data_IF_284735252807
#
_entry.id   IF_284735252807
#
_cell.length_a   1.000
_cell.length_b   1.000
_cell.length_c   1.000
_cell.angle_alpha   90.00
_cell.angle_beta   90.00
_cell.angle_gamma   90.00
#
_symmetry.space_group_name_H-M   'P 1'
#
loop_
_entity.id
_entity.type
_entity.pdbx_description
1 polymer ?
#
# COMPACT_ATOMS: atom_id res chain seq x y z
N UNK A 1 -0.35 4.61 14.15
CA UNK A 1 -1.74 4.30 14.26
C UNK A 1 -2.79 5.07 14.87
N UNK A 2 -2.49 6.20 16.21
CA UNK A 2 -3.14 7.24 16.72
C UNK A 2 -3.03 8.40 15.79
N UNK A 3 -2.60 8.80 15.15
CA UNK A 3 -2.08 9.75 13.93
C UNK A 3 -3.24 9.78 12.88
N UNK A 4 -2.79 8.22 12.32
CA UNK A 4 -3.28 7.94 11.20
C UNK A 4 -4.52 7.49 11.15
N UNK A 5 -5.25 7.25 12.23
CA UNK A 5 -6.37 7.33 12.64
C UNK A 5 -7.85 9.12 12.98
N UNK A 6 -6.72 9.63 13.48
CA UNK A 6 -7.61 11.09 13.12
C UNK A 6 -7.53 10.84 15.12
N UNK A 7 -7.59 10.36 15.53
CA UNK A 7 -7.95 9.75 17.58
C UNK A 7 -6.90 10.91 18.31
N UNK A 8 -5.19 11.71 17.51
CA UNK A 8 -4.89 13.10 18.05
C UNK A 8 -5.38 13.96 17.41
N UNK A 9 -5.42 15.28 17.68
CA UNK A 9 -4.98 16.40 16.96
C UNK A 9 -3.58 16.70 16.71
N UNK A 10 -3.54 17.10 15.33
CA UNK A 10 -2.31 17.45 15.08
C UNK A 10 -1.45 18.40 15.63
N UNK A 11 -2.17 19.15 16.26
CA UNK A 11 -1.31 20.24 17.57
C UNK A 11 -0.53 19.15 18.48
N UNK A 12 -0.87 18.22 18.65
CA UNK A 12 -0.40 17.41 19.66
C UNK A 12 0.82 16.95 19.48
N UNK A 13 1.77 17.01 20.91
CA UNK A 13 3.30 16.82 20.85
C UNK A 13 3.59 15.60 20.60
N UNK A 14 4.43 14.86 20.16
CA UNK A 14 4.55 13.29 20.35
C UNK A 14 5.88 12.81 20.65
N UNK A 15 6.50 12.95 22.00
CA UNK A 15 8.00 12.74 22.34
C UNK A 15 7.67 10.96 22.49
N UNK A 16 8.80 10.11 21.46
CA UNK A 16 9.32 8.87 22.05
C UNK A 16 10.42 8.98 22.93
N UNK A 17 10.09 7.80 24.36
CA UNK A 17 11.16 7.81 25.32
C UNK A 17 11.53 6.27 25.17
N UNK A 18 12.79 6.13 25.03
CA UNK A 18 13.16 4.68 24.80
C UNK A 18 14.61 4.44 25.72
N UNK A 19 14.60 3.09 26.04
CA UNK A 19 16.07 2.55 26.55
C UNK A 19 16.77 1.87 25.24
N UNK A 20 16.27 1.99 24.34
CA UNK A 20 16.70 0.61 23.30
C UNK A 20 17.63 1.41 22.65
N UNK A 21 19.14 0.64 22.28
CA UNK A 21 20.11 1.51 21.81
C UNK A 21 20.45 0.43 20.16
N UNK A 22 19.77 -1.30 19.72
CA UNK A 22 19.69 -1.35 18.79
C UNK A 22 19.08 -0.69 18.02
N UNK A 23 20.14 -0.73 16.67
CA UNK A 23 19.76 0.25 15.37
C UNK A 23 18.14 -0.13 15.02
N UNK A 24 18.07 -1.71 14.56
CA UNK A 24 17.11 -2.11 14.22
C UNK A 24 15.76 -1.53 14.98
N UNK A 25 15.79 -1.30 16.29
CA UNK A 25 14.67 -0.85 16.51
C UNK A 25 14.43 0.64 16.67
N UNK A 26 15.55 1.19 16.39
CA UNK A 26 15.87 3.10 16.91
C UNK A 26 15.03 3.17 14.99
N UNK A 27 15.72 2.38 13.97
CA UNK A 27 14.98 2.55 13.27
C UNK A 27 13.01 2.73 12.48
N UNK A 28 12.38 1.22 13.57
CA UNK A 28 11.56 1.14 13.77
C UNK A 28 10.78 1.97 14.70
N UNK A 29 11.24 2.73 15.59
CA UNK A 29 10.38 3.86 16.07
C UNK A 29 10.50 4.84 15.31
N UNK A 30 11.76 5.44 14.23
CA UNK A 30 11.70 6.61 13.65
C UNK A 30 10.63 6.65 12.44
N UNK A 31 10.23 4.98 12.02
CA UNK A 31 9.16 4.99 10.83
C UNK A 31 7.82 4.93 11.60
N UNK A 32 7.54 5.51 13.10
CA UNK A 32 6.29 5.76 13.80
C UNK A 32 6.01 7.60 13.97
N UNK A 33 7.22 8.42 12.97
CA UNK A 33 8.44 9.91 13.15
C UNK A 33 7.22 10.52 13.80
N UNK A 34 8.09 10.52 15.12
CA UNK A 34 6.96 10.94 16.55
C UNK A 34 7.88 12.67 16.12
N UNK A 35 7.35 13.81 17.14
CA UNK A 35 7.48 15.08 16.80
C UNK A 35 9.07 15.01 17.47
N UNK A 36 9.30 14.01 18.50
CA UNK A 36 11.00 14.03 18.68
C UNK A 36 11.25 12.88 19.58
N UNK A 37 12.20 12.06 19.69
CA UNK A 37 13.02 11.47 20.37
C UNK A 37 14.23 11.18 21.34
N UNK A 38 13.87 10.59 22.66
CA UNK A 38 15.01 10.42 23.36
C UNK A 38 15.42 9.19 23.89
N UNK A 39 16.81 9.22 23.72
CA UNK A 39 17.22 7.91 24.56
C UNK A 39 17.67 7.85 25.97
N UNK A 40 17.16 6.84 26.45
CA UNK A 40 17.73 6.30 27.91
C UNK A 40 19.09 6.27 28.32
N UNK A 41 19.92 6.81 29.53
CA UNK A 41 20.12 7.07 30.34
C UNK A 41 19.55 8.70 29.90
N UNK A 42 18.68 9.51 30.25
CA UNK A 42 19.05 11.35 30.02
C UNK A 42 18.74 11.95 31.34
N UNK A 43 19.02 13.27 31.59
CA UNK A 43 18.87 14.37 32.51
C UNK A 43 17.13 14.74 32.12
N UNK A 44 17.00 15.34 33.60
CA UNK A 44 15.51 15.99 33.03
C UNK A 44 15.38 17.25 32.18
N UNK A 45 16.93 18.04 32.60
CA UNK A 45 16.91 19.11 31.53
C UNK A 45 16.98 18.53 29.84
N UNK A 46 17.87 17.89 29.90
CA UNK A 46 17.66 17.13 28.52
C UNK A 46 16.02 16.61 27.89
N UNK A 47 15.19 16.37 28.81
CA UNK A 47 14.17 15.80 28.40
C UNK A 47 13.24 17.71 28.27
N UNK A 48 13.46 18.31 29.30
CA UNK A 48 12.08 19.38 29.13
C UNK A 48 12.81 20.58 27.71
N UNK A 49 14.21 20.55 27.48
CA UNK A 49 14.63 21.52 26.55
C UNK A 49 13.93 20.83 24.95
N UNK A 50 14.01 19.31 25.20
CA UNK A 50 13.36 18.67 23.91
C UNK A 50 11.93 18.84 24.00
N UNK A 51 11.50 18.91 25.32
CA UNK A 51 10.11 19.24 24.97
C UNK A 51 9.63 20.98 24.70
N UNK A 52 10.74 21.89 25.11
CA UNK A 52 10.50 23.09 25.35
C UNK A 52 10.47 23.22 23.91
N UNK A 53 11.58 22.42 22.89
CA UNK A 53 11.96 22.57 21.07
C UNK A 53 10.62 22.39 20.66
N UNK A 54 9.94 20.73 20.82
CA UNK A 54 8.90 20.40 20.24
C UNK A 54 7.93 21.40 20.08
N UNK A 55 7.32 21.86 21.53
CA UNK A 55 6.33 22.81 22.03
C UNK A 55 6.11 24.09 20.70
N UNK A 56 7.47 24.42 20.68
CA UNK A 56 7.91 25.53 19.75
C UNK A 56 7.36 25.62 18.50
N UNK A 57 8.06 24.74 17.92
CA UNK A 57 7.70 23.82 16.65
C UNK A 57 6.46 23.89 16.72
N UNK A 58 5.30 23.32 17.51
CA UNK A 58 4.20 22.83 17.54
C UNK A 58 3.12 24.34 17.09
N UNK A 59 3.40 25.19 18.62
CA UNK A 59 2.88 26.71 18.50
C UNK A 59 3.15 27.43 16.93
N UNK A 60 4.20 26.79 16.75
CA UNK A 60 4.28 28.00 15.15
C UNK A 60 3.04 27.79 14.19
N UNK A 61 3.15 26.31 14.05
CA UNK A 61 2.34 25.71 13.23
C UNK A 61 0.96 26.11 13.49
N UNK A 62 0.59 26.00 14.72
CA UNK A 62 -1.05 25.92 15.36
C UNK A 62 -1.73 26.16 14.37
N UNK A 63 -1.84 27.71 13.72
CA UNK A 63 -3.09 28.73 12.80
C UNK A 63 -2.99 27.52 11.82
N UNK A 64 -2.32 26.86 11.07
CA UNK A 64 -2.48 26.28 9.91
C UNK A 64 -2.72 24.90 10.60
N UNK A 65 -2.51 24.06 11.15
CA UNK A 65 -3.13 22.98 11.90
C UNK A 65 -4.31 22.72 12.04
N UNK A 66 -5.09 24.39 12.95
CA UNK A 66 -5.98 24.44 12.80
C UNK A 66 -7.10 24.31 11.96
N UNK A 67 -6.88 25.03 10.88
CA UNK A 67 -7.56 25.39 9.39
C UNK A 67 -7.69 23.67 8.90
N UNK A 68 -6.52 23.16 8.81
CA UNK A 68 -6.31 21.22 8.20
C UNK A 68 -7.44 21.07 8.59
N UNK A 69 -7.85 20.79 10.05
CA UNK A 69 -8.01 20.22 11.07
C UNK A 69 -9.83 20.57 10.96
N UNK A 70 -10.24 21.52 10.90
CA UNK A 70 -11.15 22.02 9.98
C UNK A 70 -11.93 21.92 8.87
N UNK A 71 -11.29 21.31 7.70
CA UNK A 71 -11.25 20.58 6.43
C UNK A 71 -10.90 22.23 5.52
N UNK A 72 -10.66 23.03 6.16
CA UNK A 72 -10.13 24.48 5.33
C UNK A 72 -8.96 24.55 4.84
N UNK A 73 -8.44 23.81 3.54
CA UNK A 73 -7.48 23.68 3.08
C UNK A 73 -6.47 24.86 2.95
N UNK A 74 -7.38 25.61 1.78
CA UNK A 74 -7.60 27.25 1.43
C UNK A 74 -6.67 28.26 2.09
N UNK A 75 -7.32 27.98 3.61
CA UNK A 75 -7.14 29.18 4.68
C UNK A 75 -5.25 28.21 4.94
N UNK A 76 -5.24 27.12 5.31
CA UNK A 76 -4.44 26.29 5.66
C UNK A 76 -3.01 26.79 4.88
N UNK A 77 -3.44 26.69 3.29
CA UNK A 77 -2.19 27.54 2.62
C UNK A 77 -1.90 28.29 2.81
N UNK A 78 -2.98 29.60 2.19
CA UNK A 78 -2.52 31.00 3.16
C UNK A 78 -1.77 31.46 4.24
N UNK A 79 -2.22 30.55 5.56
CA UNK A 79 -1.60 30.74 6.78
C UNK A 79 -0.39 30.62 6.41
N UNK A 80 0.34 29.64 6.35
CA UNK A 80 1.43 28.52 5.74
C UNK A 80 2.10 29.76 4.65
N UNK A 81 2.29 30.03 3.92
CA UNK A 81 2.65 31.40 3.03
C UNK A 81 2.90 32.57 3.60
N UNK A 82 2.59 32.79 4.71
CA UNK A 82 2.46 33.75 5.73
C UNK A 82 3.29 33.59 6.70
N UNK A 83 3.54 32.06 7.00
CA UNK A 83 4.29 31.81 8.06
C UNK A 83 5.95 31.56 7.49
N UNK A 84 6.16 31.35 6.58
CA UNK A 84 6.97 31.02 5.98
C UNK A 84 7.99 32.45 5.58
N UNK A 85 7.47 33.68 5.72
CA UNK A 85 7.82 35.13 5.56
C UNK A 85 8.17 35.12 6.97
N UNK A 86 7.51 34.43 8.26
CA UNK A 86 7.77 35.22 9.78
C UNK A 86 8.64 34.27 10.04
N UNK A 87 9.07 33.00 9.69
CA UNK A 87 9.69 32.15 10.08
C UNK A 87 11.43 32.80 10.46
N UNK A 88 11.66 32.79 11.98
CA UNK A 88 13.17 33.18 12.21
C UNK A 88 14.54 32.21 12.13
N UNK A 89 13.88 31.20 11.77
CA UNK A 89 15.05 29.94 12.27
C UNK A 89 14.89 29.14 11.00
N UNK A 90 15.57 28.19 9.98
CA UNK A 90 15.67 27.45 9.39
C UNK A 90 14.97 26.07 9.88
N UNK A 91 15.05 25.92 10.92
CA UNK A 91 14.31 24.71 11.51
C UNK A 91 12.56 25.03 11.12
N UNK A 92 12.31 26.55 11.30
CA UNK A 92 10.78 27.05 11.46
C UNK A 92 10.54 26.86 9.68
N UNK A 93 11.01 27.12 9.42
CA UNK A 93 10.91 27.77 7.62
C UNK A 93 10.85 26.25 6.98
N UNK A 94 11.69 25.16 7.21
CA UNK A 94 11.74 23.57 7.12
C UNK A 94 10.39 22.88 7.45
N UNK A 95 10.24 23.19 8.54
CA UNK A 95 8.44 22.87 9.02
C UNK A 95 7.50 23.32 8.55
N UNK A 96 7.41 24.36 7.93
CA UNK A 96 6.30 25.25 7.52
C UNK A 96 6.32 24.52 5.54
N UNK A 97 7.44 24.70 5.34
CA UNK A 97 7.19 24.38 3.95
C UNK A 97 7.41 22.64 3.87
N UNK A 98 7.70 21.87 5.18
CA UNK A 98 7.36 20.06 5.04
C UNK A 98 6.08 20.10 4.51
N UNK A 99 5.02 21.21 5.91
CA UNK A 99 3.92 21.07 5.95
C UNK A 99 2.80 21.47 4.64
N UNK A 100 3.11 22.41 4.34
CA UNK A 100 2.78 23.01 3.00
C UNK A 100 3.28 22.12 1.65
N UNK A 101 4.07 21.42 1.41
CA UNK A 101 4.45 20.62 0.61
C UNK A 101 3.29 19.48 0.88
N UNK A 102 3.76 18.79 1.28
CA UNK A 102 2.36 17.65 1.88
C UNK A 102 0.99 17.96 2.18
N UNK A 103 0.81 19.33 2.15
CA UNK A 103 -0.73 19.57 1.86
C UNK A 103 -0.92 19.76 0.18
N UNK A 104 0.03 20.57 -0.07
CA UNK A 104 -0.31 20.76 -1.65
C UNK A 104 -0.33 19.25 -2.46
N UNK A 105 0.31 18.16 -1.98
CA UNK A 105 0.60 16.61 -1.95
C UNK A 105 -1.11 16.21 -2.39
N UNK A 106 -0.84 15.81 -0.91
CA UNK A 106 -3.00 15.68 -0.50
C UNK A 106 -3.80 16.33 -1.44
N UNK A 107 -3.45 17.74 -1.94
CA UNK A 107 -4.99 17.99 -2.36
C UNK A 107 -4.14 17.98 -4.40
N UNK A 108 -3.59 16.84 -4.43
CA UNK A 108 -3.05 16.48 -5.65
C UNK A 108 -2.73 17.73 -6.37
N UNK A 109 -1.74 18.84 -6.09
CA UNK A 109 -1.04 20.23 -6.32
C UNK A 109 0.55 19.71 -6.73
N UNK A 110 0.86 19.55 -7.93
CA UNK A 110 2.05 18.59 -8.05
C UNK A 110 3.06 19.30 -7.98
N UNK A 111 2.89 20.44 -8.66
CA UNK A 111 3.52 21.90 -8.90
C UNK A 111 3.92 22.53 -8.27
N UNK A 112 3.12 22.89 -7.06
CA UNK A 112 3.25 23.47 -5.94
C UNK A 112 4.07 22.25 -4.75
N UNK A 113 3.72 21.41 -4.79
CA UNK A 113 4.19 20.30 -3.90
C UNK A 113 5.58 20.36 -4.27
N UNK A 114 6.19 20.25 -5.37
CA UNK A 114 7.50 20.39 -6.35
C UNK A 114 8.16 21.47 -6.13
N UNK A 115 7.70 22.71 -6.06
CA UNK A 115 8.47 23.39 -5.54
C UNK A 115 8.90 23.75 -4.40
N UNK A 116 7.78 23.70 -2.90
CA UNK A 116 8.45 23.24 -1.78
C UNK A 116 9.43 22.17 -1.70
N UNK A 117 9.45 20.92 -2.36
CA UNK A 117 10.24 20.04 -2.04
C UNK A 117 11.90 20.83 -2.51
N UNK A 118 11.52 20.98 -4.07
CA UNK A 118 12.90 21.56 -4.34
C UNK A 118 13.47 22.99 -3.81
N UNK A 119 12.82 23.91 -3.11
CA UNK A 119 13.42 24.93 -2.07
C UNK A 119 13.70 24.26 -0.88
N UNK A 120 12.98 23.21 -0.31
CA UNK A 120 13.76 22.49 0.80
C UNK A 120 15.32 21.72 1.15
N UNK A 121 14.72 21.37 -0.71
CA UNK A 121 16.58 20.61 -0.73
C UNK A 121 17.62 21.29 -1.27
N UNK A 122 16.98 22.65 -1.70
CA UNK A 122 18.08 24.01 -1.82
C UNK A 122 18.71 24.14 -0.67
N UNK A 123 17.73 24.57 0.50
CA UNK A 123 18.40 24.47 1.92
C UNK A 123 19.46 23.83 2.90
N UNK A 124 18.82 22.43 2.26
CA UNK A 124 19.45 20.79 2.90
C UNK A 124 19.06 19.97 1.93
N UNK A 125 19.77 19.40 1.68
CA UNK A 125 20.00 17.56 1.03
C UNK A 125 19.01 16.89 2.04
N UNK A 126 17.73 16.65 2.05
CA UNK A 126 17.51 15.61 3.20
C UNK A 126 15.96 14.71 2.56
N UNK A 127 16.68 13.22 2.83
CA UNK A 127 16.00 11.91 2.15
C UNK A 127 14.63 12.02 2.23
N UNK A 128 13.81 12.55 3.10
CA UNK A 128 12.34 13.23 3.10
C UNK A 128 11.60 13.74 1.52
N UNK A 129 12.59 15.00 1.92
CA UNK A 129 11.90 15.84 0.76
C UNK A 129 12.29 15.33 -0.36
N UNK A 130 13.14 14.25 -0.83
CA UNK A 130 13.38 13.31 -2.14
C UNK A 130 12.07 12.44 -2.14
N UNK A 131 11.84 11.66 -0.82
CA UNK A 131 10.50 10.81 -0.81
C UNK A 131 9.44 11.65 -1.46
N UNK A 132 9.77 12.84 -0.87
CA UNK A 132 8.25 14.01 -1.38
C UNK A 132 7.99 13.76 -3.18
N UNK A 133 9.30 14.05 -3.88
CA UNK A 133 9.88 14.60 -5.22
C UNK A 133 9.26 12.72 -5.66
N UNK A 134 9.42 11.71 -5.14
CA UNK A 134 9.78 10.69 -5.88
C UNK A 134 7.98 9.51 -5.63
N UNK A 135 6.95 10.28 -4.77
CA UNK A 135 5.74 10.37 -4.59
C UNK A 135 4.88 11.25 -5.63
N UNK A 136 5.26 12.54 -5.97
CA UNK A 136 4.33 13.24 -6.82
C UNK A 136 5.16 12.49 -8.24
N UNK A 137 6.42 12.01 -8.96
CA UNK A 137 6.57 11.57 -9.89
C UNK A 137 5.40 10.04 -10.23
N UNK A 138 5.62 9.23 -8.68
CA UNK A 138 4.40 8.34 -8.69
C UNK A 138 3.57 8.84 -9.05
N UNK A 139 2.69 9.51 -8.62
CA UNK A 139 1.17 10.10 -8.77
C UNK A 139 1.23 10.40 -10.09
N UNK A 140 2.07 11.30 -10.58
CA UNK A 140 2.20 11.71 -12.28
C UNK A 140 2.11 10.56 -12.89
N UNK A 141 2.48 8.96 -12.73
CA UNK A 141 2.50 7.77 -13.45
C UNK A 141 4.09 8.08 -14.22
N UNK A 142 4.97 8.59 -13.60
CA UNK A 142 6.54 8.76 -13.87
C UNK A 142 7.24 8.00 -13.32
N UNK A 143 6.83 6.59 -13.22
CA UNK A 143 7.34 5.66 -12.43
C UNK A 143 8.85 5.25 -12.59
N UNK A 144 9.54 5.24 -13.91
CA UNK A 144 11.14 5.27 -14.14
C UNK A 144 11.60 6.32 -12.94
N UNK A 145 11.23 7.84 -13.24
CA UNK A 145 12.12 8.81 -12.29
C UNK A 145 11.85 8.88 -10.77
N UNK A 146 10.28 8.45 -10.97
CA UNK A 146 10.14 7.83 -9.17
C UNK A 146 11.33 7.13 -9.04
N UNK A 147 11.36 5.54 -9.53
CA UNK A 147 12.45 4.85 -9.05
C UNK A 147 13.80 5.29 -8.80
N UNK A 148 14.36 5.70 -9.96
CA UNK A 148 15.59 6.52 -10.07
C UNK A 148 15.69 7.34 -9.22
N UNK A 149 14.71 8.03 -8.34
CA UNK A 149 14.94 9.05 -7.09
C UNK A 149 15.38 8.00 -5.68
N UNK A 150 13.97 7.28 -5.70
CA UNK A 150 14.37 6.16 -4.80
C UNK A 150 15.66 5.22 -4.25
N UNK A 151 16.35 5.16 -5.67
CA UNK A 151 17.62 4.39 -5.60
C UNK A 151 18.45 5.31 -4.92
N UNK A 152 18.33 6.34 -5.41
CA UNK A 152 19.58 7.22 -5.06
C UNK A 152 19.40 7.47 -3.68
N UNK A 153 17.55 7.71 -2.67
CA UNK A 153 17.84 7.92 -1.59
C UNK A 153 18.24 6.53 -0.91
N UNK A 154 18.17 5.48 -1.36
CA UNK A 154 18.76 4.70 -0.92
C UNK A 154 20.34 4.18 -0.95
N UNK A 155 21.41 4.71 -1.64
CA UNK A 155 22.10 4.86 -1.66
C UNK A 155 22.79 6.48 -0.90
N UNK A 156 22.01 6.78 -0.56
CA UNK A 156 22.56 8.32 0.52
C UNK A 156 22.19 8.08 1.25
N UNK A 157 21.09 6.95 1.90
CA UNK A 157 20.74 6.81 2.93
C UNK A 157 20.37 5.50 3.44
N UNK A 158 21.00 4.35 3.36
CA UNK A 158 20.71 3.43 3.23
C UNK A 158 19.53 2.31 4.71
N UNK A 159 19.55 3.53 5.39
CA UNK A 159 18.28 3.12 6.19
C UNK A 159 16.95 3.97 6.29
N UNK A 160 16.31 4.60 5.35
CA UNK A 160 15.55 5.08 4.97
C UNK A 160 14.32 3.95 4.72
N UNK A 161 13.92 2.95 5.27
CA UNK A 161 12.62 2.25 4.71
C UNK A 161 11.76 2.48 4.18
N UNK A 162 11.34 3.79 3.95
CA UNK A 162 10.01 3.86 3.07
C UNK A 162 10.63 4.32 1.78
N UNK A 163 11.76 4.56 1.29
CA UNK A 163 12.26 5.06 -0.20
C UNK A 163 12.33 2.98 -0.33
N UNK A 164 12.46 1.97 0.38
CA UNK A 164 12.52 0.27 -0.22
C UNK A 164 11.16 -0.27 -0.72
N UNK A 165 10.28 0.23 0.35
CA UNK A 165 8.48 -0.22 -0.05
C UNK A 165 8.03 0.64 -0.67
N UNK A 166 8.55 1.79 -1.58
CA UNK A 166 8.04 2.35 -2.56
C UNK A 166 8.73 2.72 -3.81
N UNK A 167 10.30 1.82 -3.84
CA UNK A 167 10.82 1.34 -5.00
C UNK A 167 9.71 -0.09 -5.47
N UNK A 168 9.49 -0.92 -4.38
CA UNK A 168 9.01 -1.91 -4.74
C UNK A 168 8.20 -1.78 -5.15
N UNK A 169 7.27 -1.14 -4.42
CA UNK A 169 6.21 -0.79 -5.01
C UNK A 169 6.02 -0.71 -6.41
N UNK A 170 6.35 0.47 -7.00
CA UNK A 170 6.88 0.77 -8.22
C UNK A 170 7.47 -0.68 -9.32
N UNK A 171 8.21 -1.15 -8.86
CA UNK A 171 8.71 -2.79 -9.21
C UNK A 171 7.55 -3.49 -9.44
N UNK A 172 6.83 -3.95 -8.62
CA UNK A 172 5.67 -4.89 -8.97
C UNK A 172 4.88 -4.05 -10.01
N UNK A 173 4.31 -2.82 -9.61
CA UNK A 173 3.78 -2.51 -10.79
C UNK A 173 4.14 -2.55 -12.13
N UNK A 174 5.07 -2.40 -12.42
CA UNK A 174 5.89 -2.58 -13.70
C UNK A 174 5.93 -4.50 -13.81
N UNK A 175 5.37 -5.05 -12.86
CA UNK A 175 5.57 -6.33 -13.39
C UNK A 175 7.27 -7.00 -12.63
N UNK A 176 7.79 -6.40 -12.50
CA UNK A 176 9.09 -6.90 -11.46
C UNK A 176 8.93 -7.16 -10.37
N UNK A 177 8.42 -8.41 -10.52
CA UNK A 177 7.97 -9.28 -9.15
C UNK A 177 9.19 -9.87 -8.07
N UNK A 178 10.32 -10.19 -9.01
CA UNK A 178 11.41 -10.86 -8.61
C UNK A 178 12.32 -9.83 -7.43
N UNK A 179 12.53 -8.43 -8.63
CA UNK A 179 12.99 -7.23 -8.03
C UNK A 179 12.49 -6.46 -7.08
N UNK A 180 11.59 -6.75 -6.99
CA UNK A 180 10.59 -5.64 -6.08
C UNK A 180 10.94 -6.40 -4.76
N UNK A 181 10.74 -8.17 -4.45
CA UNK A 181 11.28 -9.09 -3.67
C UNK A 181 12.58 -8.55 -2.94
N UNK A 182 13.35 -8.89 -4.10
CA UNK A 182 14.91 -8.34 -3.41
C UNK A 182 14.75 -6.94 -2.50
N UNK A 183 14.27 -5.96 -3.44
CA UNK A 183 14.38 -4.53 -2.44
C UNK A 183 13.61 -4.66 -0.91
N UNK A 184 12.58 -5.55 -0.71
CA UNK A 184 11.80 -5.58 0.48
C UNK A 184 12.44 -6.56 1.34
N UNK A 185 13.12 -7.61 0.54
CA UNK A 185 14.37 -8.34 1.41
C UNK A 185 15.36 -7.76 2.19
N UNK A 186 15.84 -6.94 1.26
CA UNK A 186 16.68 -5.57 1.87
C UNK A 186 16.00 -4.68 2.97
N UNK A 187 15.09 -4.27 3.29
CA UNK A 187 14.23 -3.83 4.12
C UNK A 187 13.80 -3.88 5.27
N UNK A 188 13.37 -5.40 4.93
CA UNK A 188 13.15 -6.63 5.95
C UNK A 188 14.13 -6.70 7.01
N UNK A 189 15.57 -6.77 6.19
CA UNK A 189 16.74 -6.90 6.79
C UNK A 189 17.10 -5.95 7.81
N UNK A 190 16.68 -4.35 7.68
CA UNK A 190 16.73 -3.03 8.46
C UNK A 190 15.93 -3.32 9.27
N UNK A 191 14.15 -3.50 9.46
CA UNK A 191 13.62 -3.75 10.16
C UNK A 191 12.33 -4.82 10.21
N UNK A 192 12.92 -5.95 10.68
CA UNK A 192 12.21 -7.45 10.62
C UNK A 192 11.00 -7.64 11.58
N UNK A 193 11.05 -6.73 12.22
CA UNK A 193 9.53 -6.64 12.81
C UNK A 193 8.17 -5.65 12.42
N UNK A 194 8.41 -5.12 11.39
CA UNK A 194 7.89 -4.54 10.56
C UNK A 194 6.50 -5.16 9.89
N UNK A 195 5.29 -5.18 10.67
CA UNK A 195 4.35 -6.11 9.97
C UNK A 195 3.90 -6.08 8.85
N UNK A 196 3.70 -4.55 8.28
CA UNK A 196 3.09 -4.16 6.95
C UNK A 196 4.12 -4.58 6.11
N UNK A 197 5.53 -4.57 6.46
CA UNK A 197 6.61 -4.61 5.15
C UNK A 197 6.78 -6.41 5.47
N UNK A 198 6.52 -7.15 6.13
CA UNK A 198 6.83 -8.40 6.24
C UNK A 198 5.36 -9.30 5.16
N UNK A 199 4.53 -8.31 5.37
CA UNK A 199 3.10 -8.48 4.47
C UNK A 199 3.01 -8.10 3.07
N UNK A 200 3.83 -7.81 2.42
CA UNK A 200 4.58 -6.60 1.35
C UNK A 200 5.44 -7.48 1.05
N UNK A 201 6.29 -8.54 1.42
CA UNK A 201 7.22 -9.09 1.44
C UNK A 201 6.67 -10.87 1.09
N UNK A 202 5.79 -10.89 1.41
CA UNK A 202 5.23 -12.34 1.55
C UNK A 202 4.24 -11.98 0.28
N UNK A 203 3.71 -10.57 -0.32
CA UNK A 203 2.62 -10.68 -1.12
C UNK A 203 3.42 -10.14 -2.79
N UNK A 204 4.74 -10.10 -2.42
CA UNK A 204 5.99 -9.54 -3.48
C UNK A 204 6.26 -11.43 -3.61
N UNK A 205 6.88 -12.02 -3.01
CA UNK A 205 7.24 -13.45 -3.19
C UNK A 205 6.21 -14.28 -3.95
N UNK A 206 4.70 -14.02 -3.56
CA UNK A 206 3.47 -14.73 -4.42
C UNK A 206 3.54 -14.34 -5.62
N UNK A 207 3.63 -13.20 -5.84
CA UNK A 207 3.80 -12.64 -7.03
C UNK A 207 4.87 -12.70 -8.13
N UNK A 208 6.27 -13.06 -7.23
CA UNK A 208 7.22 -13.82 -8.05
C UNK A 208 7.36 -15.44 -7.87
N UNK A 209 6.65 -15.79 -7.99
CA UNK A 209 6.43 -17.37 -7.95
C UNK A 209 7.27 -18.37 -6.67
N UNK A 210 7.78 -17.39 -5.59
CA UNK A 210 8.24 -18.75 -4.64
C UNK A 210 6.87 -17.99 -3.51
N UNK A 211 6.11 -19.43 -3.10
CA UNK A 211 5.24 -19.12 -2.57
C UNK A 211 5.82 -19.84 -0.78
N UNK A 212 6.79 -20.82 -1.17
CA UNK A 212 7.64 -20.91 0.06
C UNK A 212 8.39 -19.91 0.94
N UNK A 213 8.95 -19.01 0.50
CA UNK A 213 9.30 -18.07 1.00
C UNK A 213 8.10 -16.71 1.08
N UNK A 214 7.45 -16.88 0.30
CA UNK A 214 5.61 -15.94 0.99
C UNK A 214 5.34 -16.45 2.25
N UNK A 215 5.09 -18.06 1.98
CA UNK A 215 4.62 -18.43 3.78
C UNK A 215 5.59 -18.26 4.56
N UNK A 216 6.91 -18.04 4.61
CA UNK A 216 7.93 -17.70 5.96
C UNK A 216 7.52 -16.61 6.30
N UNK A 217 7.72 -14.86 5.23
CA UNK A 217 7.67 -13.99 5.29
C UNK A 217 6.02 -13.68 6.11
N UNK A 218 4.61 -14.20 5.78
CA UNK A 218 3.26 -14.06 6.14
C UNK A 218 3.47 -14.62 7.36
N UNK A 219 3.89 -15.88 7.40
CA UNK A 219 3.77 -16.63 8.96
C UNK A 219 4.21 -15.70 10.39
N UNK A 220 5.80 -14.87 9.54
CA UNK A 220 6.40 -14.00 10.63
C UNK A 220 4.83 -12.83 11.05
N UNK A 221 4.72 -12.42 9.71
CA UNK A 221 3.73 -11.13 9.90
C UNK A 221 2.44 -11.98 10.51
N UNK A 222 1.58 -12.74 10.55
CA UNK A 222 0.79 -13.55 11.71
C UNK A 222 1.45 -13.72 12.96
N UNK A 223 2.35 -13.96 13.31
CA UNK A 223 2.74 -14.16 14.51
C UNK A 223 3.24 -12.86 15.36
N UNK A 224 3.55 -11.65 14.73
CA UNK A 224 4.03 -10.30 15.13
C UNK A 224 2.37 -9.50 15.27
N UNK A 225 1.64 -9.78 14.24
CA UNK A 225 0.37 -8.92 13.58
C UNK A 225 -0.42 -9.25 14.59
N UNK A 226 -0.63 -10.34 15.53
CA UNK A 226 -2.44 -10.84 16.14
C UNK A 226 -2.52 -9.83 17.38
N UNK A 227 -1.86 -8.83 17.39
CA UNK A 227 -1.63 -7.84 18.77
C UNK A 227 -1.74 -6.51 17.96
N UNK A 228 -1.90 -6.27 16.51
CA UNK A 228 -1.35 -5.01 15.83
C UNK A 228 -3.35 -4.73 15.44
N UNK A 229 -3.45 -3.81 15.41
CA UNK A 229 -4.66 -3.06 15.35
C UNK A 229 -4.97 -2.95 13.64
N UNK A 230 -4.14 -3.33 12.81
CA UNK A 230 -3.65 -3.52 11.25
C UNK A 230 -3.98 -5.05 11.06
N UNK A 231 -4.05 -5.57 11.59
CA UNK A 231 -3.92 -7.28 11.89
C UNK A 231 -5.49 -7.70 11.47
N UNK A 232 -6.05 -8.27 10.20
CA UNK A 232 -7.39 -8.38 9.27
C UNK A 232 -6.94 -9.85 8.77
N UNK A 233 -8.20 -10.08 7.76
CA UNK A 233 -8.29 -11.36 7.26
C UNK A 233 -7.33 -11.41 5.91
N UNK A 234 -6.55 -10.31 5.34
CA UNK A 234 -6.06 -9.92 4.47
C UNK A 234 -5.15 -11.16 4.28
N UNK A 235 -3.85 -11.07 5.43
CA UNK A 235 -2.93 -11.39 5.23
C UNK A 235 -2.78 -13.28 5.66
N UNK A 236 -4.36 -13.87 6.13
CA UNK A 236 -4.76 -14.72 6.41
C UNK A 236 -4.76 -15.58 4.79
N UNK A 237 -5.66 -15.16 3.88
CA UNK A 237 -5.73 -15.45 3.01
C UNK A 237 -4.54 -15.10 1.91
N UNK A 238 -3.38 -14.21 2.25
CA UNK A 238 -2.48 -14.65 1.49
C UNK A 238 -1.06 -15.42 2.05
N UNK A 239 -1.44 -15.82 3.37
CA UNK A 239 -0.50 -17.08 3.73
C UNK A 239 -1.43 -18.21 3.41
N UNK A 240 -2.63 -18.62 3.46
CA UNK A 240 -3.52 -19.73 2.30
C UNK A 240 -3.02 -19.65 1.25
N UNK A 241 -2.92 -18.70 0.16
CA UNK A 241 -2.49 -18.96 -1.04
C UNK A 241 -1.11 -19.37 -1.16
N UNK A 242 -0.09 -18.76 0.02
CA UNK A 242 1.06 -19.26 -0.02
C UNK A 242 1.58 -21.00 0.36
N UNK A 243 0.74 -21.37 1.51
CA UNK A 243 0.51 -22.45 1.83
C UNK A 243 -0.48 -23.45 0.61
N UNK A 244 -0.89 -23.00 -0.12
CA UNK A 244 -1.86 -23.80 -1.32
C UNK A 244 -1.04 -23.76 -2.24
N UNK A 245 -0.21 -23.23 -2.97
CA UNK A 245 0.81 -23.11 -4.17
C UNK A 245 1.88 -23.64 -3.33
N UNK A 246 2.11 -23.39 -2.36
CA UNK A 246 3.63 -24.55 -1.58
C UNK A 246 3.43 -25.79 -1.65
N UNK A 247 2.18 -26.53 -1.46
CA UNK A 247 1.86 -27.68 -1.23
C UNK A 247 1.64 -27.88 0.07
N UNK A 248 1.53 -27.17 1.07
CA UNK A 248 1.44 -27.67 2.28
C UNK A 248 0.40 -27.96 3.40
N UNK A 249 -0.46 -28.90 2.70
CA UNK A 249 -1.75 -29.67 3.24
C UNK A 249 -2.15 -28.89 4.43
N UNK A 250 -1.53 -29.38 5.50
CA UNK A 250 -1.88 -29.01 7.12
C UNK A 250 -2.11 -27.84 7.57
N UNK A 251 -1.04 -27.13 6.81
CA UNK A 251 -0.96 -25.33 7.57
C UNK A 251 -1.98 -24.85 6.70
N UNK A 252 -2.11 -25.31 5.37
CA UNK A 252 -3.05 -24.63 5.00
C UNK A 252 -4.70 -24.77 5.01
N UNK A 253 -4.65 -25.93 6.10
CA UNK A 253 -6.43 -26.17 6.74
C UNK A 253 -6.18 -25.82 8.03
N UNK A 254 -5.14 -25.30 8.82
CA UNK A 254 -5.08 -24.66 9.54
C UNK A 254 -5.95 -23.42 9.32
N UNK A 255 -5.32 -22.54 8.84
CA UNK A 255 -5.34 -21.47 8.11
C UNK A 255 -6.89 -21.17 7.66
N UNK A 256 -7.34 -22.11 6.37
CA UNK A 256 -8.68 -21.81 6.44
C UNK A 256 -9.74 -22.12 7.21
N UNK A 257 -9.50 -22.95 8.45
CA UNK A 257 -9.97 -22.98 9.56
C UNK A 257 -10.17 -21.60 10.36
N UNK A 258 -8.98 -21.28 10.51
CA UNK A 258 -8.98 -20.03 11.20
C UNK A 258 -10.45 -18.90 10.39
N UNK A 259 -9.84 -18.87 8.99
CA UNK A 259 -10.29 -17.85 7.96
C UNK A 259 -11.95 -18.20 8.29
N UNK A 260 -12.52 -19.01 8.27
CA UNK A 260 -13.96 -19.71 8.11
C UNK A 260 -14.39 -19.19 9.62
N UNK A 261 -13.78 -19.16 10.68
CA UNK A 261 -13.84 -18.33 12.19
C UNK A 261 -14.60 -17.16 11.68
N UNK A 262 -13.01 -16.29 11.29
CA UNK A 262 -13.06 -14.88 11.07
C UNK A 262 -14.18 -14.22 10.01
N UNK A 263 -14.06 -14.88 8.72
CA UNK A 263 -15.08 -14.43 7.60
C UNK A 263 -16.49 -14.60 7.91
N UNK A 264 -17.09 -14.56 9.19
CA UNK A 264 -18.36 -14.55 9.54
C UNK A 264 -19.22 -13.51 8.83
N UNK A 265 -20.45 -14.10 8.04
CA UNK A 265 -21.53 -12.92 7.79
C UNK A 265 -21.85 -12.53 6.02
N UNK A 266 -22.72 -12.05 5.61
CA UNK A 266 -23.54 -12.37 4.31
C UNK A 266 -22.26 -11.03 3.38
N UNK A 267 -21.52 -10.62 3.68
CA UNK A 267 -20.48 -9.41 3.51
C UNK A 267 -19.60 -10.13 2.86
N UNK A 268 -18.77 -11.59 3.20
CA UNK A 268 -17.43 -12.14 3.28
C UNK A 268 -17.71 -13.23 2.33
N UNK A 269 -19.24 -13.65 1.84
CA UNK A 269 -19.64 -14.81 1.36
C UNK A 269 -18.51 -15.10 -0.01
N UNK A 270 -18.07 -14.13 -0.79
CA UNK A 270 -17.70 -14.01 -1.92
C UNK A 270 -16.14 -14.11 -1.14
N UNK A 271 -15.20 -13.89 -0.70
CA UNK A 271 -14.15 -13.91 0.23
C UNK A 271 -14.29 -15.99 0.56
N UNK A 272 -15.38 -16.40 1.43
CA UNK A 272 -15.42 -17.38 1.81
C UNK A 272 -15.53 -18.66 0.87
N UNK A 273 -15.96 -18.19 -0.53
CA UNK A 273 -15.95 -19.11 -1.83
C UNK A 273 -14.36 -19.01 -2.22
N UNK A 274 -13.94 -17.91 -2.24
CA UNK A 274 -12.60 -17.90 -3.14
C UNK A 274 -11.75 -18.44 -1.76
N UNK A 275 -11.52 -18.88 -0.92
CA UNK A 275 -10.33 -18.73 0.37
C UNK A 275 -11.03 -20.46 0.32
N UNK A 276 -12.09 -20.94 -0.12
CA UNK A 276 -12.55 -22.46 -0.14
C UNK A 276 -11.85 -22.96 -1.74
N UNK A 277 -12.16 -22.16 -2.44
CA UNK A 277 -11.34 -22.79 -3.86
C UNK A 277 -10.01 -22.29 -4.24
N UNK A 278 -8.84 -21.17 -3.09
CA UNK A 278 -8.21 -21.65 -2.98
C UNK A 278 -7.67 -23.08 -2.41
N UNK A 279 -8.12 -23.24 -0.97
CA UNK A 279 -7.84 -25.11 -0.26
C UNK A 279 -8.22 -25.88 -1.32
N UNK A 280 -9.07 -26.33 -2.27
CA UNK A 280 -9.09 -26.95 -3.14
C UNK A 280 -8.80 -27.03 -3.96
N UNK A 281 -7.71 -25.66 -4.47
CA UNK A 281 -6.81 -26.22 -5.73
C UNK A 281 -5.47 -26.35 -5.07
N UNK A 282 -5.09 -26.34 -4.00
CA UNK A 282 -3.91 -27.10 -3.44
C UNK A 282 -4.16 -28.14 -2.94
N UNK A 283 -5.58 -28.88 -3.10
CA UNK A 283 -5.78 -29.97 -3.00
C UNK A 283 -5.69 -30.69 -4.30
N UNK A 284 -5.20 -30.40 -5.81
CA UNK A 284 -5.68 -30.60 -6.98
C UNK A 284 -7.37 -30.99 -6.88
N UNK A 285 -7.90 -30.65 -6.38
CA UNK A 285 -9.56 -31.02 -6.41
C UNK A 285 -10.35 -29.46 -7.43
N UNK A 286 -10.12 -29.98 -8.49
CA UNK A 286 -10.11 -29.35 -9.55
C UNK A 286 -11.78 -28.79 -9.90
N UNK A 287 -12.64 -29.86 -9.81
CA UNK A 287 -14.00 -29.69 -10.19
C UNK A 287 -14.59 -29.16 -9.05
N UNK A 288 -14.23 -29.43 -7.69
CA UNK A 288 -14.87 -28.81 -6.39
C UNK A 288 -14.16 -27.27 -6.37
N UNK A 289 -13.20 -27.14 -6.77
CA UNK A 289 -12.62 -25.60 -6.97
C UNK A 289 -13.63 -24.43 -7.76
N UNK A 290 -13.35 -25.13 -9.45
CA UNK A 290 -14.45 -24.54 -10.19
C UNK A 290 -15.67 -24.73 -9.46
N UNK A 291 -16.55 -25.22 -9.10
CA UNK A 291 -18.04 -25.15 -8.49
C UNK A 291 -17.68 -23.91 -7.46
N UNK A 292 -17.14 -23.83 -6.74
CA UNK A 292 -16.65 -22.82 -5.69
C UNK A 292 -16.67 -21.25 -5.99
N UNK A 293 -15.61 -21.29 -7.43
CA UNK A 293 -15.58 -20.22 -8.13
C UNK A 293 -16.61 -19.84 -8.52
N UNK A 294 -17.30 -20.54 -9.20
CA UNK A 294 -18.78 -20.06 -9.78
C UNK A 294 -19.93 -19.73 -9.23
N UNK A 295 -19.77 -20.01 -7.96
CA UNK A 295 -20.46 -19.58 -6.60
C UNK A 295 -20.06 -18.02 -6.25
N UNK A 296 -18.61 -18.04 -6.52
CA UNK A 296 -18.11 -16.62 -6.18
C UNK A 296 -18.25 -15.81 -7.32
N UNK A 297 -18.39 -16.57 -8.57
CA UNK A 297 -18.68 -15.60 -9.60
C UNK A 297 -19.98 -14.76 -10.15
N UNK A 298 -20.75 -15.72 -9.42
CA UNK A 298 -22.45 -15.41 -9.33
C UNK A 298 -22.67 -14.24 -8.34
N UNK A 299 -21.29 -13.83 -7.25
CA UNK A 299 -21.94 -12.46 -6.52
C UNK A 299 -20.94 -11.61 -7.05
N UNK A 300 -20.21 -11.47 -8.51
CA UNK A 300 -19.83 -10.31 -8.82
C UNK A 300 -20.73 -9.23 -8.92
N UNK A 301 -21.49 -9.42 -9.79
CA UNK A 301 -22.29 -8.27 -10.13
C UNK A 301 -23.33 -8.00 -9.15
N UNK A 302 -23.44 -8.41 -7.81
CA UNK A 302 -24.19 -8.45 -6.74
C UNK A 302 -24.41 -7.52 -5.35
N UNK A 303 -22.52 -7.26 -5.64
CA UNK A 303 -22.44 -6.39 -4.52
C UNK A 303 -20.85 -5.49 -4.90
N UNK A 304 -20.21 -4.88 -4.04
CA UNK A 304 -18.99 -4.18 -4.12
C UNK A 304 -17.87 -4.61 -4.07
N UNK A 305 -17.33 -4.80 -5.23
CA UNK A 305 -15.40 -5.69 -4.59
C UNK A 305 -14.69 -4.49 -5.12
N UNK A 306 -13.95 -4.92 -3.61
CA UNK A 306 -12.40 -4.34 -3.42
C UNK A 306 -11.75 -5.49 -4.51
N UNK A 307 -10.59 -4.01 -4.74
CA UNK A 307 -10.04 -3.86 -6.22
C UNK A 307 -9.03 -5.61 -5.37
N UNK A 308 -8.39 -5.54 -4.29
CA UNK A 308 -7.72 -6.80 -3.69
C UNK A 308 -8.35 -8.38 -3.35
N UNK A 309 -10.00 -8.02 -3.13
CA UNK A 309 -10.80 -9.25 -3.45
C UNK A 309 -11.01 -9.39 -4.87
N UNK A 310 -11.10 -9.08 -5.83
CA UNK A 310 -11.01 -9.28 -7.24
C UNK A 310 -9.49 -10.29 -7.94
N UNK A 311 -8.67 -9.26 -6.75
CA UNK A 311 -7.93 -9.72 -8.05
C UNK A 311 -7.29 -11.30 -7.47
N UNK A 312 -7.30 -11.37 -5.89
CA UNK A 312 -7.48 -12.59 -5.24
C UNK A 312 -8.28 -14.03 -5.87
N UNK A 313 -9.41 -13.61 -6.58
CA UNK A 313 -10.34 -13.73 -7.44
C UNK A 313 -9.36 -14.75 -8.95
N UNK A 314 -9.21 -13.69 -9.37
CA UNK A 314 -8.41 -13.70 -10.55
C UNK A 314 -7.28 -14.79 -10.72
N UNK A 315 -6.34 -14.85 -9.51
CA UNK A 315 -5.30 -15.34 -9.10
C UNK A 315 -5.59 -17.08 -8.84
N UNK A 316 -6.88 -17.00 -8.20
CA UNK A 316 -7.91 -18.45 -8.29
C UNK A 316 -8.16 -18.96 -9.66
N UNK A 317 -8.77 -18.07 -10.16
CA UNK A 317 -9.30 -18.93 -11.77
C UNK A 317 -7.94 -18.82 -12.21
N UNK A 318 -7.04 -18.14 -12.22
CA UNK A 318 -6.03 -18.36 -13.25
C UNK A 318 -4.96 -19.82 -12.73
N UNK A 319 -5.45 -20.69 -11.98
CA UNK A 319 -5.20 -21.91 -11.35
C UNK A 319 -5.74 -22.76 -11.65
N UNK A 320 -6.66 -22.92 -12.11
CA UNK A 320 -7.48 -24.01 -12.90
C UNK A 320 -7.31 -24.43 -14.32
N UNK A 321 -7.02 -25.75 -14.38
CA UNK A 321 -6.23 -25.99 -15.79
C UNK A 321 -7.43 -25.36 -16.67
N UNK A 322 -6.92 -24.79 -18.28
CA UNK A 322 -7.81 -24.33 -19.05
C UNK A 322 -8.75 -25.56 -19.73
N UNK A 323 -8.57 -26.44 -19.86
CA UNK A 323 -8.48 -27.95 -20.19
C UNK A 323 -10.43 -28.57 -19.29
N UNK A 324 -10.38 -27.88 -18.52
CA UNK A 324 -11.35 -28.76 -17.09
C UNK A 324 -12.66 -28.54 -18.05
N UNK A 325 -13.90 -29.66 -17.56
CA UNK A 325 -14.77 -29.71 -17.99
C UNK A 325 -15.55 -28.90 -17.64
N UNK A 326 -16.33 -27.96 -18.39
CA UNK A 326 -17.07 -26.44 -18.20
C UNK A 326 -16.34 -25.55 -17.88
N UNK A 327 -15.10 -25.35 -18.44
CA UNK A 327 -14.41 -24.10 -17.83
C UNK A 327 -14.97 -22.96 -18.21
N UNK A 328 -15.07 -22.13 -17.33
CA UNK A 328 -15.88 -20.69 -17.56
C UNK A 328 -14.71 -19.65 -17.01
N UNK A 329 -14.17 -19.85 -17.01
CA UNK A 329 -12.89 -18.51 -16.61
C UNK A 329 -12.75 -17.62 -17.27
N UNK A 330 -12.86 -17.38 -18.85
CA UNK A 330 -12.99 -16.06 -19.75
C UNK A 330 -13.99 -15.27 -18.94
N UNK A 331 -15.31 -16.29 -18.86
CA UNK A 331 -16.93 -15.63 -18.68
C UNK A 331 -16.43 -14.63 -17.31
N UNK A 332 -16.36 -15.41 -16.50
CA UNK A 332 -15.97 -14.72 -15.36
C UNK A 332 -14.75 -13.51 -15.12
N UNK A 333 -13.78 -13.83 -15.67
CA UNK A 333 -12.58 -12.72 -15.42
C UNK A 333 -13.01 -11.66 -16.53
N UNK A 334 -14.20 -11.43 -17.19
CA UNK A 334 -14.50 -10.53 -18.60
C UNK A 334 -15.26 -9.53 -17.35
N UNK A 335 -16.26 -10.81 -16.64
CA UNK A 335 -17.21 -9.63 -15.87
C UNK A 335 -16.34 -8.82 -14.32
N UNK A 336 -15.56 -9.43 -14.25
CA UNK A 336 -14.76 -8.91 -12.94
C UNK A 336 -13.47 -7.85 -13.62
N UNK A 337 -13.48 -7.79 -14.89
CA UNK A 337 -12.82 -7.10 -15.71
C UNK A 337 -13.51 -5.87 -15.50
N UNK A 338 -14.81 -5.93 -16.46
CA UNK A 338 -15.85 -4.72 -16.51
C UNK A 338 -15.99 -3.92 -15.01
N UNK A 339 -15.86 -4.70 -14.12
CA UNK A 339 -16.50 -3.39 -12.78
C UNK A 339 -14.84 -3.21 -12.17
N UNK A 340 -13.83 -3.92 -12.10
CA UNK A 340 -12.52 -3.00 -11.69
C UNK A 340 -11.11 -1.93 -12.75
N UNK A 341 -11.19 -2.42 -13.88
CA UNK A 341 -10.79 -1.93 -14.86
C UNK A 341 -11.92 -0.12 -14.94
N UNK A 342 -10.32 1.02 -14.88
CA UNK A 342 -10.88 2.01 -15.31
C UNK A 342 -10.06 2.97 -16.23
N UNK A 343 -8.46 2.25 -16.09
CA UNK A 343 -7.34 2.64 -16.10
C UNK A 343 -6.57 1.69 -17.26
N UNK A 344 -5.85 2.02 -18.04
CA UNK A 344 -4.70 1.15 -18.72
C UNK A 344 -3.89 0.93 -17.66
N UNK A 345 -3.83 1.46 -16.98
CA UNK A 345 -2.78 0.87 -15.90
C UNK A 345 -3.24 -0.50 -15.24
N UNK A 346 -5.31 -0.06 -15.21
CA UNK A 346 -5.64 -1.93 -14.31
C UNK A 346 -5.42 -3.28 -15.11
N UNK A 347 -5.74 -2.61 -16.63
CA UNK A 347 -5.27 -3.78 -17.60
C UNK A 347 -3.95 -4.43 -17.47
N UNK A 348 -3.10 -3.65 -17.53
CA UNK A 348 -1.39 -4.37 -17.26
C UNK A 348 -1.82 -4.86 -16.08
N UNK A 349 -1.95 -4.19 -14.86
CA UNK A 349 -1.57 -5.29 -13.85
C UNK A 349 -2.40 -6.15 -13.54
N UNK A 350 -4.37 -6.51 -13.85
CA UNK A 350 -4.87 -7.82 -14.13
C UNK A 350 -3.90 -8.71 -14.62
N UNK A 351 -3.71 -8.10 -16.30
CA UNK A 351 -2.69 -9.09 -17.35
C UNK A 351 -1.85 -9.52 -16.49
N UNK A 352 -0.83 -9.24 -16.06
CA UNK A 352 0.57 -9.71 -15.21
C UNK A 352 -0.28 -10.68 -13.64
N UNK A 353 -1.31 -10.65 -13.76
CA UNK A 353 -1.77 -11.32 -12.64
C UNK A 353 -2.51 -12.69 -12.97
N UNK A 354 -2.49 -12.88 -14.45
CA UNK A 354 -3.30 -13.41 -15.52
C UNK A 354 -2.42 -15.07 -15.52
N UNK A 355 -1.23 -15.14 -14.58
CA UNK A 355 -0.41 -15.68 -14.77
C UNK A 355 0.02 -16.19 -16.11
N UNK A 356 -0.01 -15.73 -17.16
CA UNK A 356 0.00 -16.26 -18.42
C UNK A 356 -0.82 -17.15 -19.28
N UNK A 357 -2.06 -17.15 -18.48
CA UNK A 357 -3.72 -17.52 -19.63
C UNK A 357 -3.55 -17.01 -20.50
N UNK A 358 -3.70 -17.49 -21.75
CA UNK A 358 -3.61 -16.52 -22.79
C UNK A 358 -5.13 -16.18 -23.09
N UNK A 359 -6.34 -17.04 -22.36
CA UNK A 359 -7.59 -17.13 -22.36
C UNK A 359 -8.07 -15.89 -21.37
N UNK A 360 -7.43 -15.72 -20.11
CA UNK A 360 -7.39 -14.80 -18.96
C UNK A 360 -6.99 -13.71 -19.70
N UNK A 361 -6.12 -13.38 -20.22
CA UNK A 361 -5.70 -12.29 -20.84
C UNK A 361 -6.25 -11.37 -21.68
N UNK A 362 -6.74 -11.81 -22.35
CA UNK A 362 -7.53 -11.98 -23.42
C UNK A 362 -9.36 -11.77 -22.85
N UNK A 363 -9.53 -11.82 -21.96
CA UNK A 363 -10.55 -11.82 -21.12
C UNK A 363 -10.97 -10.30 -20.67
N UNK A 364 -9.25 -10.00 -20.38
CA UNK A 364 -9.30 -8.86 -19.48
C UNK A 364 -9.25 -7.72 -20.52
N UNK A 365 -8.61 -7.90 -21.69
CA UNK A 365 -8.27 -6.86 -22.70
C UNK A 365 -9.93 -6.33 -23.40
N UNK A 366 -10.80 -7.60 -23.90
CA UNK A 366 -11.94 -7.72 -24.31
C UNK A 366 -12.98 -6.95 -23.54
N UNK A 367 -12.89 -6.95 -22.36
CA UNK A 367 -13.41 -6.03 -21.17
C UNK A 367 -13.38 -4.35 -21.08
N UNK A 368 -12.07 -4.36 -21.25
CA UNK A 368 -11.05 -2.99 -21.75
C UNK A 368 -11.70 -2.21 -22.91
N UNK A 369 -11.60 -3.09 -23.85
CA UNK A 369 -12.33 -2.67 -25.47
C UNK A 369 -13.56 -2.26 -25.54
N UNK A 370 -14.82 -2.65 -24.58
CA UNK A 370 -15.97 -2.61 -24.64
C UNK A 370 -16.35 -1.46 -24.02
N UNK A 371 -15.40 -1.27 -22.85
CA UNK A 371 -15.28 -0.16 -21.96
C UNK A 371 -14.98 1.09 -22.83
N UNK A 372 -13.74 1.37 -23.49
CA UNK A 372 -13.77 2.21 -24.48
C UNK A 372 -14.92 2.54 -25.39
N UNK A 373 -15.12 1.36 -25.97
CA UNK A 373 -16.37 1.86 -27.15
C UNK A 373 -17.30 2.39 -26.69
N UNK A 374 -18.03 1.62 -25.02
CA UNK A 374 -19.19 2.24 -24.87
C UNK A 374 -19.10 3.95 -24.18
N UNK A 375 -18.16 3.85 -24.01
CA UNK A 375 -17.39 5.39 -23.29
C UNK A 375 -17.12 6.90 -24.73
N UNK A 376 -16.92 6.19 -25.67
CA UNK A 376 -17.10 7.11 -27.01
C UNK A 376 -18.42 7.01 -28.01
N UNK A 377 -18.89 6.25 -27.55
CA UNK A 377 -20.28 6.06 -27.83
C UNK A 377 -21.03 7.03 -27.45
N UNK A 378 -21.36 7.48 -25.20
CA UNK A 378 -21.75 8.01 -24.19
C UNK A 378 -21.35 9.15 -25.04
N UNK A 379 -20.06 9.65 -25.52
CA UNK A 379 -19.70 11.17 -25.47
C UNK A 379 -19.82 11.40 -26.80
N UNK A 380 -20.31 10.73 -27.71
CA UNK A 380 -20.88 11.45 -29.10
C UNK A 380 -21.95 11.87 -28.93
N UNK A 381 -23.10 10.89 -28.00
CA UNK A 381 -24.38 11.48 -27.93
C UNK A 381 -24.34 12.54 -27.05
N UNK A 382 -23.69 13.14 -26.45
CA UNK A 382 -23.25 14.66 -26.08
C UNK A 382 -23.10 15.50 -26.55
N UNK A 383 -22.32 14.83 -27.85
CA UNK A 383 -21.85 16.47 -28.38
C UNK A 383 -23.17 16.45 -29.59
N UNK A 384 -24.31 15.43 -29.86
CA UNK A 384 -25.24 15.55 -30.83
C UNK A 384 -26.11 16.36 -30.02
N UNK A 385 -25.96 16.81 -28.67
CA UNK A 385 -27.31 17.52 -27.87
C UNK A 385 -27.24 18.58 -27.79
N UNK A 386 -25.49 19.15 -28.35
CA UNK A 386 -25.75 20.82 -28.04
C UNK A 386 -25.37 21.53 -29.11
#
# INVERSE_FOLDING_TARGET
>A
QLRTTGSYPLTSVWIMITGERSYERVVAAAEVAPDDYILKPFSSQALFDRMQSAFTRKRFLKPAHLHLMNGREDLAIATMDELVGKATTPVQKLDVLRLLAETHLALEHYNEASKCYSEILDLRVIPWAKMGLARIFKAQDKVAESSELLQDIINEAPHYTDAYDTLAHNLARCGQFAESLEVLEKAVALSPRNFRRLCLTGESALNAGDPAKAAQYLEKAVRIGRNNSAFGPDVLIDLLQAHSEAGNAEKMDQVANELNGILKGEHNVFLLHVCRAMTLLGRKSWMDAQESLKQAAALLLQRQLSWRSGVRFLEAVARLPDDIDGYQGYDWVKQLSLRLVRTHQDVEQLTSMAKKSIILIRAVHDAYGFLQNTNDEAVSLTKDKK
#
